data_IF_709845279867
#
_entry.id   IF_709845279867
#
_cell.length_a   1.000
_cell.length_b   1.000
_cell.length_c   1.000
_cell.angle_alpha   90.00
_cell.angle_beta   90.00
_cell.angle_gamma   90.00
#
_symmetry.space_group_name_H-M   'P 1'
#
loop_
_entity.id
_entity.type
_entity.pdbx_description
1 polymer ?
#
# COMPACT_ATOMS: atom_id res chain seq x y z
N UNK A 1 -15.80 3.56 29.27
CA UNK A 1 -14.51 5.00 28.65
C UNK A 1 -13.76 4.51 27.45
N UNK A 2 -13.60 5.74 27.10
CA UNK A 2 -13.07 4.70 25.75
C UNK A 2 -11.78 4.66 25.82
N UNK A 3 -11.35 4.47 24.66
CA UNK A 3 -9.68 4.27 24.36
C UNK A 3 -9.11 4.79 23.17
N UNK A 4 -7.76 5.35 23.61
CA UNK A 4 -6.99 5.68 22.20
C UNK A 4 -6.61 4.58 21.34
N UNK A 5 -6.89 4.95 20.03
CA UNK A 5 -5.67 4.29 18.96
C UNK A 5 -5.12 5.17 17.79
N UNK A 6 -3.74 4.54 17.59
CA UNK A 6 -3.07 5.21 16.70
C UNK A 6 -2.52 4.40 15.40
N UNK A 7 -2.36 5.05 14.40
CA UNK A 7 -2.14 4.89 13.05
C UNK A 7 -0.91 5.27 12.70
N UNK A 8 -0.12 5.33 11.41
CA UNK A 8 1.14 6.32 11.29
C UNK A 8 0.97 5.76 9.79
N UNK A 9 1.42 6.83 8.98
CA UNK A 9 1.58 6.56 7.58
C UNK A 9 3.29 7.57 7.36
N UNK A 10 3.74 7.19 6.25
CA UNK A 10 5.37 7.65 5.17
C UNK A 10 4.54 7.83 4.14
N UNK A 11 5.11 9.20 3.52
CA UNK A 11 5.34 9.98 2.11
C UNK A 11 5.97 9.03 1.51
N UNK A 12 5.60 9.35 -0.23
CA UNK A 12 6.41 8.21 -0.76
C UNK A 12 7.88 8.76 -0.89
N UNK A 13 8.59 9.83 -0.97
CA UNK A 13 10.27 9.90 -0.41
C UNK A 13 10.84 9.15 1.11
N UNK A 14 9.81 8.74 1.33
CA UNK A 14 10.21 8.00 2.82
C UNK A 14 11.06 6.94 2.10
N UNK A 15 13.08 6.72 2.75
CA UNK A 15 13.30 5.45 1.97
C UNK A 15 13.08 4.57 1.78
N UNK A 16 12.05 3.78 2.55
CA UNK A 16 11.55 2.25 2.42
C UNK A 16 10.27 2.25 1.45
N UNK A 17 9.75 3.57 1.20
CA UNK A 17 8.68 3.86 -0.03
C UNK A 17 9.36 4.11 -1.23
N UNK A 18 10.29 4.50 -1.10
CA UNK A 18 11.44 4.41 -2.24
C UNK A 18 11.97 3.36 -3.27
N UNK A 19 12.09 2.36 -2.35
CA UNK A 19 12.87 1.18 -2.31
C UNK A 19 11.46 0.07 -2.97
N UNK A 20 10.50 0.44 -2.24
CA UNK A 20 8.80 0.36 -2.77
C UNK A 20 8.25 0.47 -4.01
N UNK A 21 8.86 1.61 -4.49
CA UNK A 21 7.99 2.13 -5.64
C UNK A 21 9.34 2.03 -6.79
N UNK A 22 10.69 1.62 -6.59
CA UNK A 22 11.60 1.08 -7.48
C UNK A 22 11.37 0.11 -8.17
N UNK A 23 11.15 -0.97 -6.67
CA UNK A 23 10.81 -2.43 -7.04
C UNK A 23 9.43 -3.07 -7.53
N UNK A 24 8.22 -2.41 -7.57
CA UNK A 24 6.68 -2.54 -7.94
C UNK A 24 6.87 -1.71 -9.43
N UNK A 25 8.04 -0.61 -10.15
CA UNK A 25 8.09 -0.24 -11.08
C UNK A 25 8.92 -1.12 -12.08
N UNK A 26 9.81 -2.31 -11.51
CA UNK A 26 10.31 -3.06 -12.33
C UNK A 26 9.33 -4.26 -12.85
N UNK A 27 8.37 -4.38 -11.22
CA UNK A 27 7.33 -5.62 -11.89
C UNK A 27 6.59 -4.76 -13.26
N UNK A 28 6.17 -3.89 -13.26
CA UNK A 28 5.25 -2.96 -14.02
C UNK A 28 5.87 -2.98 -15.26
N UNK A 29 6.90 -3.24 -15.20
CA UNK A 29 7.72 -2.84 -16.86
C UNK A 29 8.04 -4.29 -17.33
N UNK A 30 8.37 -5.18 -16.73
CA UNK A 30 8.29 -6.59 -16.88
C UNK A 30 7.06 -7.07 -17.67
N UNK A 31 6.15 -6.67 -16.58
CA UNK A 31 4.90 -7.50 -17.12
C UNK A 31 4.06 -6.64 -18.15
N UNK A 32 4.59 -5.23 -18.28
CA UNK A 32 4.40 -4.57 -19.69
C UNK A 32 4.44 -5.14 -20.91
N UNK A 33 5.46 -6.13 -21.30
CA UNK A 33 6.24 -6.80 -22.01
C UNK A 33 6.15 -8.35 -22.04
N UNK A 34 5.98 -9.18 -20.81
CA UNK A 34 5.67 -10.46 -21.19
C UNK A 34 5.19 -10.61 -19.92
N UNK A 35 3.65 -10.55 -19.86
CA UNK A 35 2.61 -10.89 -18.51
C UNK A 35 2.92 -12.22 -17.99
N UNK A 36 3.81 -13.24 -18.31
CA UNK A 36 3.99 -14.16 -17.61
C UNK A 36 5.47 -14.15 -17.06
N UNK A 37 5.94 -13.27 -16.92
CA UNK A 37 7.09 -12.54 -15.90
C UNK A 37 6.98 -13.09 -14.55
N UNK A 38 7.97 -14.22 -13.98
CA UNK A 38 8.24 -14.59 -12.82
C UNK A 38 9.26 -13.28 -12.22
N UNK A 39 8.77 -12.29 -11.21
CA UNK A 39 10.06 -11.70 -10.76
C UNK A 39 9.54 -11.39 -8.81
N UNK A 40 11.29 -11.21 -8.27
CA UNK A 40 10.70 -11.23 -7.00
C UNK A 40 12.27 -10.60 -7.03
N UNK A 41 12.18 -9.08 -7.08
CA UNK A 41 13.14 -7.94 -6.91
C UNK A 41 12.91 -6.81 -5.72
N UNK A 42 13.87 -7.03 -5.05
CA UNK A 42 14.27 -6.28 -3.56
C UNK A 42 15.26 -5.14 -4.30
N UNK A 43 14.55 -3.63 -3.33
CA UNK A 43 15.57 -2.87 -3.79
C UNK A 43 16.28 -2.24 -2.15
N UNK A 44 17.46 -1.92 -1.87
CA UNK A 44 18.02 -0.79 -1.13
C UNK A 44 18.29 0.21 -1.32
N UNK A 45 18.05 1.06 -0.84
CA UNK A 45 18.38 2.65 -0.89
C UNK A 45 19.23 3.14 0.41
N UNK A 46 20.20 4.02 0.08
CA UNK A 46 21.00 4.79 0.99
C UNK A 46 21.78 5.99 0.35
N UNK A 47 22.35 6.64 1.10
CA UNK A 47 23.17 7.86 0.41
C UNK A 47 23.95 7.65 -0.80
N UNK A 48 23.28 8.35 -1.69
CA UNK A 48 23.94 8.02 -3.26
C UNK A 48 23.77 6.73 -3.94
N UNK A 49 23.20 5.70 -3.33
CA UNK A 49 23.11 4.54 -3.77
C UNK A 49 21.99 4.04 -3.93
N UNK A 50 21.76 2.93 -4.97
CA UNK A 50 20.34 1.79 -5.28
C UNK A 50 21.38 0.71 -5.73
N UNK A 51 20.94 -0.78 -4.75
CA UNK A 51 20.82 -1.75 -5.03
C UNK A 51 19.66 -2.44 -5.22
N UNK A 52 19.78 -2.82 -6.71
CA UNK A 52 18.69 -3.72 -6.93
C UNK A 52 19.44 -5.38 -6.72
N UNK A 53 18.53 -6.34 -6.68
CA UNK A 53 18.50 -7.56 -6.21
C UNK A 53 17.40 -8.30 -6.30
N UNK A 54 17.58 -9.52 -6.37
CA UNK A 54 16.55 -10.94 -6.47
C UNK A 54 16.39 -11.79 -7.58
N UNK A 55 15.45 -11.99 -8.11
CA UNK A 55 15.69 -12.91 -9.22
C UNK A 55 14.11 -12.75 -10.47
N UNK A 56 14.33 -13.30 -11.50
CA UNK A 56 13.90 -12.47 -12.81
C UNK A 56 13.69 -13.75 -13.74
N UNK A 57 12.37 -13.67 -14.19
CA UNK A 57 12.24 -14.86 -15.46
C UNK A 57 11.04 -14.09 -16.11
N UNK A 58 11.98 -13.68 -17.46
CA UNK A 58 11.16 -12.65 -18.56
C UNK A 58 11.85 -13.07 -19.81
N UNK A 59 10.81 -12.55 -20.99
CA UNK A 59 11.52 -12.32 -22.30
C UNK A 59 11.62 -11.29 -22.55
N UNK A 60 11.11 -10.19 -21.43
CA UNK A 60 11.73 -8.85 -21.65
C UNK A 60 12.82 -8.42 -20.65
N UNK A 61 13.85 -7.71 -22.16
CA UNK A 61 14.96 -7.05 -21.31
C UNK A 61 14.52 -6.00 -21.33
N UNK A 62 15.07 -5.24 -20.06
CA UNK A 62 15.25 -3.41 -19.61
C UNK A 62 16.59 -3.11 -19.06
N UNK A 63 16.30 -1.59 -19.35
CA UNK A 63 17.18 -1.00 -18.43
C UNK A 63 16.53 -0.77 -17.40
N UNK A 64 16.99 -1.70 -15.78
CA UNK A 64 16.79 -1.66 -14.59
C UNK A 64 17.10 -0.28 -14.05
N UNK A 65 18.34 0.23 -14.46
CA UNK A 65 18.93 1.14 -14.24
C UNK A 65 18.16 2.80 -14.32
N UNK A 66 17.54 2.73 -15.47
CA UNK A 66 16.56 3.58 -16.00
C UNK A 66 15.19 3.93 -16.03
N UNK A 67 15.26 2.25 -15.02
CA UNK A 67 13.77 2.40 -14.49
C UNK A 67 13.80 3.41 -13.22
N UNK A 68 14.94 2.80 -12.18
CA UNK A 68 15.26 3.22 -11.26
C UNK A 68 14.99 4.53 -11.13
N UNK A 69 15.92 5.47 -11.87
CA UNK A 69 16.12 6.94 -11.98
C UNK A 69 15.09 7.45 -12.10
N UNK A 70 13.95 6.73 -13.03
CA UNK A 70 12.49 7.29 -13.22
C UNK A 70 11.69 7.40 -12.53
N UNK A 71 11.93 6.74 -11.63
CA UNK A 71 10.99 6.48 -10.28
C UNK A 71 11.48 7.56 -9.29
N UNK A 72 13.35 7.47 -8.88
CA UNK A 72 13.65 8.88 -8.14
C UNK A 72 13.20 10.12 -8.20
N UNK A 73 13.23 10.34 -9.85
CA UNK A 73 12.71 11.39 -10.28
C UNK A 73 11.37 11.87 -10.52
N UNK A 74 10.68 10.93 -10.40
CA UNK A 74 9.20 11.25 -10.40
C UNK A 74 8.69 11.21 -9.01
N UNK A 75 9.28 11.20 -7.60
CA UNK A 75 9.33 11.13 -6.14
C UNK A 75 9.52 12.02 -5.73
N UNK A 76 10.68 12.94 -6.76
CA UNK A 76 11.34 14.61 -6.49
C UNK A 76 12.70 15.01 -5.61
N UNK A 77 13.57 13.43 -5.77
CA UNK A 77 15.07 13.78 -5.65
C UNK A 77 15.91 13.92 -7.19
N UNK A 78 15.82 15.22 -7.24
CA UNK A 78 15.95 16.17 -8.46
C UNK A 78 17.38 16.61 -8.11
N UNK A 79 18.19 16.77 -6.92
CA UNK A 79 18.91 18.29 -6.24
C UNK A 79 20.17 17.27 -5.93
N UNK A 80 21.34 17.64 -6.30
CA UNK A 80 22.65 16.96 -5.68
C UNK A 80 22.99 17.22 -4.10
N UNK A 81 21.84 18.68 -3.63
CA UNK A 81 22.24 18.65 -2.21
C UNK A 81 21.39 17.43 -1.60
N UNK A 82 20.28 17.29 -1.43
CA UNK A 82 19.90 16.07 -1.47
C UNK A 82 20.87 14.60 -1.28
N UNK A 83 21.90 14.37 -1.44
CA UNK A 83 22.76 13.85 -1.72
C UNK A 83 22.43 12.18 -1.67
N UNK A 84 21.28 12.04 -2.36
CA UNK A 84 20.49 10.74 -3.27
C UNK A 84 19.29 11.46 -4.15
N UNK A 85 19.89 11.43 -5.52
CA UNK A 85 19.13 11.83 -6.99
C UNK A 85 18.82 11.32 -7.77
N UNK A 86 18.48 11.62 -9.06
CA UNK A 86 18.36 10.80 -10.21
C UNK A 86 19.17 10.52 -10.92
N UNK A 87 20.47 11.45 -10.96
CA UNK A 87 20.86 11.67 -12.21
C UNK A 87 22.58 10.73 -11.35
N UNK A 88 22.62 11.35 -10.21
CA UNK A 88 24.19 10.95 -9.89
C UNK A 88 24.15 9.72 -8.83
N UNK A 89 23.00 9.10 -8.78
CA UNK A 89 23.10 7.64 -7.38
C UNK A 89 23.46 6.85 -8.59
N UNK A 90 24.76 6.24 -7.74
CA UNK A 90 25.03 4.80 -8.17
C UNK A 90 23.89 3.62 -8.12
N UNK A 91 24.01 3.05 -9.61
CA UNK A 91 22.96 1.88 -9.58
C UNK A 91 23.24 0.61 -9.59
N UNK A 92 23.58 -0.07 -8.86
CA UNK A 92 23.96 -1.63 -8.79
C UNK A 92 22.91 -2.62 -9.10
N UNK A 93 23.11 -3.79 -10.29
CA UNK A 93 22.36 -4.65 -9.96
C UNK A 93 22.89 -5.68 -10.05
N UNK A 94 22.10 -6.95 -9.14
CA UNK A 94 22.48 -8.25 -8.74
C UNK A 94 21.17 -8.92 -8.76
N UNK A 95 20.56 -8.49 -9.90
CA UNK A 95 19.40 -9.63 -10.13
C UNK A 95 19.93 -10.48 -11.48
N UNK A 96 19.10 -11.49 -11.12
CA UNK A 96 20.00 -12.90 -11.59
C UNK A 96 18.60 -14.13 -11.80
N UNK A 97 18.78 -14.81 -12.81
CA UNK A 97 17.99 -15.98 -13.10
C UNK A 97 17.30 -16.16 -12.14
N UNK A 98 15.89 -16.78 -12.14
CA UNK A 98 15.12 -17.62 -11.01
C UNK A 98 15.43 -18.96 -11.11
N UNK A 99 15.87 -19.63 -10.18
CA UNK A 99 16.01 -21.09 -10.00
C UNK A 99 15.25 -22.09 -10.50
N UNK A 100 15.50 -22.73 -11.53
CA UNK A 100 14.36 -23.87 -11.62
C UNK A 100 13.70 -24.84 -10.97
N UNK A 101 14.13 -24.83 -9.47
CA UNK A 101 13.60 -25.61 -8.79
C UNK A 101 12.42 -24.95 -8.03
N UNK A 102 12.58 -23.70 -7.95
CA UNK A 102 11.63 -22.74 -6.95
C UNK A 102 10.05 -23.32 -8.01
N UNK A 103 10.12 -23.21 -9.39
CA UNK A 103 9.15 -23.38 -10.56
C UNK A 103 8.73 -24.39 -10.70
N UNK A 104 9.30 -25.49 -10.24
CA UNK A 104 8.49 -26.92 -9.80
C UNK A 104 6.94 -27.01 -9.18
N UNK A 105 7.02 -26.03 -8.27
CA UNK A 105 6.09 -26.11 -6.92
C UNK A 105 4.66 -25.25 -7.90
N UNK A 106 5.25 -24.27 -8.67
CA UNK A 106 4.34 -23.33 -8.99
C UNK A 106 3.43 -24.04 -10.57
N UNK A 107 4.34 -24.18 -11.27
CA UNK A 107 3.73 -24.08 -13.16
C UNK A 107 3.15 -25.70 -12.70
N UNK A 108 2.35 -25.83 -13.14
CA UNK A 108 1.34 -27.32 -13.54
C UNK A 108 1.06 -27.39 -15.32
N UNK A 109 1.18 -28.43 -15.06
CA UNK A 109 0.46 -28.51 -17.13
C UNK A 109 -0.97 -27.98 -17.07
N UNK A 110 -2.08 -27.99 -15.83
CA UNK A 110 -3.29 -27.24 -15.60
C UNK A 110 -3.20 -26.29 -15.06
N UNK A 111 -3.38 -24.96 -15.66
CA UNK A 111 -2.86 -23.43 -15.36
C UNK A 111 -3.98 -24.05 -13.81
N UNK A 112 -4.95 -24.03 -13.84
CA UNK A 112 -6.00 -24.54 -12.65
C UNK A 112 -5.50 -25.12 -11.25
N UNK A 113 -4.74 -25.94 -11.60
CA UNK A 113 -3.75 -26.48 -10.25
C UNK A 113 -2.75 -25.75 -10.16
N UNK A 114 -1.92 -24.57 -10.25
CA UNK A 114 -0.86 -23.68 -9.98
C UNK A 114 -1.19 -23.51 -8.34
N UNK A 115 0.39 -24.13 -7.98
CA UNK A 115 0.55 -24.06 -6.19
C UNK A 115 0.87 -22.71 -5.79
N UNK A 116 0.72 -22.88 -4.74
CA UNK A 116 1.20 -21.19 -3.89
C UNK A 116 2.67 -21.34 -3.97
N UNK A 117 3.03 -20.26 -4.63
CA UNK A 117 4.52 -20.06 -4.56
C UNK A 117 4.97 -19.63 -3.41
N UNK A 118 4.79 -20.09 -2.44
CA UNK A 118 5.31 -20.23 -0.85
C UNK A 118 4.11 -20.39 -0.07
N UNK A 119 4.68 -21.17 1.24
CA UNK A 119 3.99 -21.28 2.72
C UNK A 119 3.51 -19.80 3.35
N UNK A 120 2.59 -19.41 3.74
CA UNK A 120 2.32 -18.28 4.55
C UNK A 120 0.75 -18.01 4.59
N UNK A 121 0.56 -17.07 5.82
CA UNK A 121 -0.94 -16.58 5.97
C UNK A 121 -1.03 -15.12 5.43
N UNK A 122 -1.96 -14.89 4.97
CA UNK A 122 -2.39 -13.61 4.36
C UNK A 122 -3.69 -13.06 5.19
N UNK A 123 -3.98 -11.78 5.26
CA UNK A 123 -4.89 -11.07 5.81
C UNK A 123 -5.74 -10.05 5.21
N UNK A 124 -6.73 -10.26 5.16
CA UNK A 124 -7.55 -8.64 5.10
C UNK A 124 -8.68 -8.48 6.25
N UNK A 125 -8.45 -7.30 6.17
CA UNK A 125 -9.59 -6.18 6.83
C UNK A 125 -10.44 -5.78 6.15
N UNK A 126 -11.58 -5.53 6.86
CA UNK A 126 -12.61 -4.20 6.50
C UNK A 126 -13.72 -3.78 7.51
N UNK A 127 -13.48 -2.79 7.86
CA UNK A 127 -14.26 -1.95 8.97
C UNK A 127 -15.35 -0.96 8.32
N UNK A 128 -16.77 -0.46 8.21
CA UNK A 128 -17.27 0.47 8.26
C UNK A 128 -17.25 1.73 8.52
N UNK A 129 -15.97 2.22 9.28
CA UNK A 129 -15.86 3.15 9.52
C UNK A 129 -15.57 4.60 8.48
N UNK A 130 -14.74 4.27 7.69
CA UNK A 130 -14.82 5.01 6.01
C UNK A 130 -15.70 4.67 5.30
N UNK A 131 -15.35 5.61 3.89
CA UNK A 131 -16.31 5.33 2.65
C UNK A 131 -15.56 4.21 1.93
N UNK A 132 -14.35 4.19 2.40
CA UNK A 132 -13.48 2.93 1.33
C UNK A 132 -13.22 1.68 2.38
N UNK A 133 -14.20 1.77 3.49
CA UNK A 133 -13.81 0.63 4.38
C UNK A 133 -12.48 0.51 5.03
N UNK A 134 -11.75 1.40 5.50
CA UNK A 134 -10.34 1.08 6.05
C UNK A 134 -10.98 2.01 7.26
N UNK A 135 -9.68 1.31 8.38
CA UNK A 135 -9.57 2.19 9.62
C UNK A 135 -9.51 3.73 9.37
N UNK A 136 -10.20 4.60 10.23
CA UNK A 136 -10.15 6.41 9.99
C UNK A 136 -8.68 6.53 10.52
N UNK A 137 -7.63 6.33 11.42
CA UNK A 137 -6.67 6.73 11.76
C UNK A 137 -5.99 6.57 10.58
N UNK A 138 -5.62 5.03 10.18
CA UNK A 138 -4.76 5.00 9.14
C UNK A 138 -5.22 6.10 7.78
N UNK A 139 -6.15 6.02 7.15
CA UNK A 139 -6.79 7.01 6.06
C UNK A 139 -6.55 7.73 6.31
N UNK A 140 -6.74 8.91 7.57
CA UNK A 140 -6.21 9.99 7.84
C UNK A 140 -5.12 10.42 7.66
N UNK A 141 -4.19 9.23 7.97
CA UNK A 141 -2.48 9.48 7.96
C UNK A 141 -2.07 9.71 6.60
N UNK A 142 -2.31 8.65 5.91
CA UNK A 142 -2.46 8.56 4.31
C UNK A 142 -2.73 10.30 4.11
N UNK A 143 -4.09 10.17 4.15
CA UNK A 143 -4.97 11.92 3.61
C UNK A 143 -3.77 13.00 3.60
N UNK A 144 -3.58 13.07 4.91
CA UNK A 144 -2.35 14.26 5.43
C UNK A 144 -1.01 14.24 4.63
N UNK A 145 -0.69 13.26 4.23
CA UNK A 145 0.66 12.58 2.92
C UNK A 145 0.45 13.05 1.87
N UNK A 146 -0.73 12.39 1.90
CA UNK A 146 -1.13 13.00 0.07
C UNK A 146 -1.14 14.16 -0.32
N UNK A 147 -1.86 14.73 0.75
CA UNK A 147 -1.90 16.48 0.83
C UNK A 147 -0.94 17.54 0.86
N UNK A 148 0.16 17.02 1.71
CA UNK A 148 1.46 17.17 1.49
C UNK A 148 2.25 16.99 0.45
N UNK A 149 2.14 16.27 -0.17
CA UNK A 149 2.53 15.47 -1.51
C UNK A 149 2.14 16.71 -2.75
N UNK A 150 1.05 16.87 -2.65
CA UNK A 150 -0.06 18.09 -3.31
C UNK A 150 1.02 19.03 -3.30
N UNK A 151 0.99 19.58 -2.00
CA UNK A 151 0.91 20.94 -1.95
C UNK A 151 2.66 21.22 -2.07
N UNK A 152 3.70 20.00 -1.84
CA UNK A 152 4.57 20.28 -2.66
C UNK A 152 4.88 20.36 -4.04
N UNK A 153 4.13 19.25 -4.55
CA UNK A 153 4.30 19.69 -6.42
C UNK A 153 3.82 20.61 -6.93
N UNK A 154 2.54 21.22 -6.43
CA UNK A 154 2.17 22.47 -6.79
C UNK A 154 2.94 23.83 -6.53
N UNK A 155 4.34 23.63 -5.50
CA UNK A 155 5.00 24.61 -5.00
C UNK A 155 4.70 26.21 -5.41
N UNK A 156 3.70 26.12 -4.38
CA UNK A 156 2.91 27.76 -4.55
C UNK A 156 2.68 28.23 -2.81
N UNK A 157 1.92 27.47 -2.08
CA UNK A 157 1.69 28.25 -1.37
C UNK A 157 3.03 27.64 0.06
N UNK A 158 4.08 26.28 -0.14
CA UNK A 158 4.69 25.72 0.85
C UNK A 158 6.16 25.37 -0.25
N UNK A 159 6.90 26.06 -0.22
CA UNK A 159 8.12 26.30 -1.09
C UNK A 159 9.33 25.38 -0.96
N UNK A 160 9.31 25.18 0.39
CA UNK A 160 10.48 24.61 0.92
C UNK A 160 10.65 23.03 1.42
N UNK A 161 9.12 22.59 0.78
CA UNK A 161 9.24 20.93 1.29
C UNK A 161 9.68 20.34 0.60
N UNK A 162 10.37 19.10 0.66
CA UNK A 162 10.99 18.04 0.52
C UNK A 162 10.43 16.82 0.48
N UNK A 163 10.83 14.99 -0.26
CA UNK A 163 9.96 14.44 -0.55
C UNK A 163 9.92 13.54 0.80
N UNK A 164 10.71 13.72 1.71
CA UNK A 164 10.60 12.80 2.91
C UNK A 164 9.58 13.16 4.29
N UNK A 165 8.68 12.73 4.35
CA UNK A 165 7.74 13.15 5.27
C UNK A 165 6.94 11.48 6.07
N UNK A 166 6.39 11.36 7.16
CA UNK A 166 5.88 10.76 8.43
C UNK A 166 4.67 11.76 8.89
N UNK A 167 3.18 10.78 9.21
CA UNK A 167 2.82 11.53 10.09
C UNK A 167 1.89 10.37 10.84
N UNK A 168 1.21 10.54 11.59
CA UNK A 168 0.33 9.69 12.84
C UNK A 168 -0.75 10.57 13.23
N UNK A 169 -1.37 9.64 13.62
CA UNK A 169 -3.00 10.36 14.10
C UNK A 169 -2.90 9.42 14.75
N UNK A 170 -3.59 10.30 16.24
CA UNK A 170 -4.43 9.50 17.36
C UNK A 170 -6.08 9.44 17.31
N UNK A 171 -6.54 8.90 17.12
CA UNK A 171 -8.02 8.47 17.63
C UNK A 171 -8.52 8.49 18.98
N UNK A 172 -9.33 8.88 19.67
CA UNK A 172 -10.08 8.51 20.41
C UNK A 172 -11.98 7.85 20.36
N UNK A 173 -11.75 6.67 20.47
CA UNK A 173 -12.80 5.99 20.49
C UNK A 173 -13.85 6.20 21.75
N UNK A 174 -15.20 5.91 21.46
CA UNK A 174 -16.10 5.17 22.69
C UNK A 174 -16.10 3.95 22.45
N UNK A 175 -16.77 3.08 23.42
CA UNK A 175 -16.93 2.11 24.10
C UNK A 175 -17.78 1.56 22.88
N UNK A 176 -18.24 1.57 22.04
CA UNK A 176 -19.23 1.15 20.72
C UNK A 176 -18.24 1.42 18.96
N UNK A 177 -16.84 1.30 19.66
CA UNK A 177 -15.94 1.80 18.52
C UNK A 177 -15.94 2.51 17.58
N UNK A 178 -17.03 4.19 18.22
CA UNK A 178 -17.38 4.96 17.07
C UNK A 178 -16.05 6.31 17.27
N UNK A 179 -15.31 6.93 16.27
CA UNK A 179 -14.38 7.59 16.61
C UNK A 179 -14.60 9.22 17.01
N UNK A 180 -14.76 9.52 17.98
CA UNK A 180 -15.02 11.05 18.98
C UNK A 180 -14.22 11.79 19.25
N UNK A 181 -12.74 12.05 18.86
CA UNK A 181 -12.10 13.16 18.70
C UNK A 181 -10.40 12.41 18.29
N UNK A 182 -10.20 13.33 17.45
CA UNK A 182 -8.64 13.30 17.35
C UNK A 182 -7.99 13.89 18.35
N UNK A 183 -7.39 13.32 19.20
CA UNK A 183 -6.51 13.51 20.43
C UNK A 183 -5.28 14.30 19.62
N UNK A 184 -4.57 13.54 18.90
CA UNK A 184 -3.37 13.95 18.51
C UNK A 184 -2.87 14.09 17.00
N UNK A 185 -2.18 15.01 16.09
CA UNK A 185 -1.39 15.11 15.07
C UNK A 185 -0.35 15.14 15.11
N UNK A 186 0.97 14.33 14.43
CA UNK A 186 2.47 13.96 14.52
C UNK A 186 2.24 14.54 12.74
N UNK A 187 3.32 15.51 12.67
CA UNK A 187 3.60 15.50 11.20
C UNK A 187 5.27 16.00 11.00
N UNK A 188 6.00 14.76 10.57
CA UNK A 188 7.80 15.17 10.48
C UNK A 188 7.91 15.42 8.79
N UNK A 189 7.95 16.56 8.66
CA UNK A 189 8.34 16.49 7.24
C UNK A 189 9.70 17.58 6.93
N UNK A 190 10.35 16.39 5.83
CA UNK A 190 11.94 17.19 5.06
C UNK A 190 11.16 18.42 4.46
N UNK A 191 12.43 19.44 4.78
CA UNK A 191 12.29 20.75 4.35
C UNK A 191 13.70 21.16 3.87
N UNK A 192 13.77 22.05 2.82
CA UNK A 192 15.07 23.09 2.85
C UNK A 192 15.22 24.50 4.26
N UNK A 193 16.88 24.40 4.41
CA UNK A 193 17.15 25.02 5.49
C UNK A 193 17.38 26.57 4.85
N UNK A 194 15.56 27.00 5.22
CA UNK A 194 15.69 28.46 4.75
C UNK A 194 15.50 30.01 5.61
N UNK A 195 15.37 29.25 7.01
CA UNK A 195 15.86 30.37 7.62
C UNK A 195 16.57 30.48 9.16
N UNK A 196 16.52 30.99 10.62
CA UNK A 196 17.45 30.37 11.53
C UNK A 196 15.80 29.29 11.88
N UNK A 197 16.80 28.28 12.92
CA UNK A 197 15.92 27.53 13.05
C UNK A 197 14.15 27.52 13.89
N UNK A 198 14.59 28.21 15.12
CA UNK A 198 13.90 28.85 15.72
C UNK A 198 11.64 29.77 14.69
N UNK A 199 12.65 30.41 14.12
CA UNK A 199 11.57 31.22 13.26
C UNK A 199 11.43 30.11 11.81
N UNK A 200 12.18 29.14 11.64
CA UNK A 200 11.90 28.15 10.47
C UNK A 200 10.72 27.08 10.97
N UNK A 201 11.12 26.66 12.24
CA UNK A 201 10.11 25.60 12.86
C UNK A 201 8.55 26.32 13.30
N UNK A 202 8.75 27.23 13.62
CA UNK A 202 7.37 28.17 14.01
C UNK A 202 6.54 27.87 12.35
N UNK A 203 7.59 28.75 11.44
CA UNK A 203 6.40 28.67 9.92
C UNK A 203 6.08 27.61 9.65
N UNK A 204 6.62 26.16 9.60
CA UNK A 204 6.37 25.06 8.97
C UNK A 204 5.54 24.71 10.13
N UNK A 205 5.23 25.30 11.45
CA UNK A 205 3.89 24.48 12.03
C UNK A 205 2.86 25.32 11.88
N UNK A 206 3.23 26.86 11.90
CA UNK A 206 2.07 28.04 11.15
C UNK A 206 1.43 27.43 9.71
N UNK A 207 2.38 26.66 9.16
CA UNK A 207 2.09 26.27 7.70
C UNK A 207 1.00 25.04 7.50
N UNK A 208 1.91 23.71 8.15
CA UNK A 208 1.00 22.51 8.24
C UNK A 208 0.01 22.84 9.29
N UNK A 209 -0.57 23.52 9.94
CA UNK A 209 -1.68 23.58 11.00
C UNK A 209 -2.72 24.65 9.95
N UNK A 210 -2.23 25.69 9.66
CA UNK A 210 -3.24 26.57 8.85
C UNK A 210 -3.72 25.97 7.36
N UNK A 211 -2.48 25.64 6.86
CA UNK A 211 -2.72 25.21 5.20
C UNK A 211 -2.98 23.83 4.90
N UNK A 212 -2.31 22.75 5.36
CA UNK A 212 -2.05 21.47 5.05
C UNK A 212 -3.42 21.07 5.91
N UNK A 213 -3.75 21.43 7.35
CA UNK A 213 -4.89 20.47 7.99
C UNK A 213 -6.34 20.85 7.10
N UNK A 214 -6.57 22.44 7.00
CA UNK A 214 -7.41 22.76 6.33
C UNK A 214 -7.90 21.85 4.53
N UNK A 215 -7.29 21.44 4.23
CA UNK A 215 -6.99 20.92 2.87
C UNK A 215 -7.49 19.83 3.60
N UNK A 216 -6.91 18.89 4.27
CA UNK A 216 -7.21 17.47 5.00
C UNK A 216 -8.76 17.38 5.09
N UNK A 217 -9.12 18.20 6.05
CA UNK A 217 -10.25 18.57 6.82
C UNK A 217 -11.52 18.54 5.82
N UNK A 218 -11.01 19.32 4.33
CA UNK A 218 -12.47 19.17 3.83
C UNK A 218 -12.36 18.01 2.31
N UNK A 219 -11.25 17.07 2.69
CA UNK A 219 -11.41 15.65 1.76
C UNK A 219 -12.13 14.80 3.19
N UNK A 220 -12.72 15.06 4.37
CA UNK A 220 -13.17 13.92 5.09
C UNK A 220 -14.01 14.80 5.56
N UNK A 221 -15.26 14.64 4.80
CA UNK A 221 -16.78 15.57 5.18
C UNK A 221 -17.32 15.48 6.93
N UNK A 222 -17.79 13.70 6.38
CA UNK A 222 -18.34 12.83 7.87
C UNK A 222 -17.03 13.35 8.62
N UNK A 223 -16.17 13.63 9.21
CA UNK A 223 -15.17 13.57 10.18
C UNK A 223 -14.86 14.96 10.20
N UNK A 224 -15.53 15.79 9.49
CA UNK A 224 -14.91 17.75 9.71
C UNK A 224 -15.26 18.36 11.25
N UNK A 225 -16.28 17.55 11.89
CA UNK A 225 -16.03 17.80 12.88
C UNK A 225 -15.73 17.34 14.65
N UNK A 226 -14.63 16.18 13.92
CA UNK A 226 -13.09 15.67 14.43
C UNK A 226 -11.89 17.17 14.64
N UNK A 227 -12.00 17.79 13.57
CA UNK A 227 -11.11 18.75 13.34
C UNK A 227 -11.25 20.07 14.04
N UNK A 228 -11.12 19.76 15.42
CA UNK A 228 -11.62 21.02 16.21
C UNK A 228 -10.11 21.21 17.13
N UNK A 229 -10.52 22.50 17.96
CA UNK A 229 -8.95 23.15 18.56
C UNK A 229 -8.46 22.87 19.79
N UNK A 230 -8.82 21.53 19.97
CA UNK A 230 -8.44 20.92 21.40
C UNK A 230 -7.33 19.36 20.65
N UNK A 231 -6.90 20.01 19.60
CA UNK A 231 -5.93 18.59 18.72
C UNK A 231 -4.74 18.82 19.59
N UNK A 232 -3.70 17.91 19.67
CA UNK A 232 -2.26 18.24 19.62
C UNK A 232 -1.88 18.25 18.80
N UNK A 233 -1.23 19.27 18.25
CA UNK A 233 -0.22 19.41 16.86
C UNK A 233 1.54 19.01 17.57
N UNK A 234 2.43 17.79 17.03
CA UNK A 234 3.64 17.93 17.30
C UNK A 234 3.88 17.93 15.75
N UNK A 235 4.70 18.94 15.25
CA UNK A 235 5.20 19.27 13.96
C UNK A 235 6.54 19.59 13.79
N UNK A 236 7.67 18.75 13.54
CA UNK A 236 8.48 18.55 13.25
C UNK A 236 9.02 18.62 14.84
N UNK A 237 8.71 18.02 15.72
CA UNK A 237 8.63 18.03 17.34
C UNK A 237 10.38 18.11 17.87
N UNK A 238 11.47 16.77 16.70
CA UNK A 238 12.93 16.47 16.88
C UNK A 238 13.95 17.49 16.55
N UNK A 239 12.81 19.28 15.86
CA UNK A 239 13.79 20.34 15.55
C UNK A 239 14.29 20.33 14.14
N UNK A 240 15.00 20.71 12.72
CA UNK A 240 15.07 20.79 12.23
C UNK A 240 15.12 19.18 10.89
N UNK A 241 14.40 19.08 10.00
CA UNK A 241 14.49 18.15 9.31
C UNK A 241 14.82 18.31 7.80
N UNK A 242 16.01 18.51 7.65
CA UNK A 242 17.10 18.76 6.57
C UNK A 242 17.34 17.67 5.49
N UNK A 243 18.11 16.77 6.44
CA UNK A 243 18.62 15.35 6.25
C UNK A 243 17.86 14.16 5.94
N UNK A 244 17.34 13.80 5.39
CA UNK A 244 16.19 12.94 5.20
C UNK A 244 16.65 12.22 4.09
N UNK A 245 15.20 11.22 3.58
CA UNK A 245 15.14 10.33 2.87
C UNK A 245 16.33 9.36 2.76
N UNK A 246 16.86 8.91 1.51
CA UNK A 246 17.98 7.88 1.50
C UNK A 246 19.03 8.04 2.07
N UNK A 247 19.39 9.55 1.92
CA UNK A 247 20.84 9.99 2.62
C UNK A 247 20.58 10.17 4.17
N UNK A 248 18.85 10.22 5.28
CA UNK A 248 19.06 10.37 6.52
C UNK A 248 18.77 8.82 7.08
N UNK A 249 18.40 8.10 6.29
CA UNK A 249 18.17 6.43 6.69
C UNK A 249 18.09 5.53 5.47
N UNK A 250 18.55 4.67 6.08
CA UNK A 250 18.40 3.18 4.33
C UNK A 250 17.25 2.60 4.57
N UNK A 251 16.63 2.83 3.46
CA UNK A 251 15.39 2.62 2.58
C UNK A 251 15.55 1.17 2.59
N UNK A 252 14.85 -0.16 2.41
CA UNK A 252 14.42 -1.50 2.11
C UNK A 252 13.02 -1.53 1.44
N UNK A 253 12.68 -2.45 0.50
CA UNK A 253 11.33 -3.20 -0.05
C UNK A 253 10.70 -3.83 1.14
N UNK A 254 9.55 -4.10 1.51
CA UNK A 254 8.90 -4.13 2.35
C UNK A 254 8.77 -4.11 3.85
N UNK A 255 9.32 -3.11 4.79
CA UNK A 255 10.13 -2.43 5.73
C UNK A 255 8.66 -1.75 6.27
N UNK A 256 7.45 -1.17 5.34
CA UNK A 256 6.05 -0.45 5.55
C UNK A 256 5.14 -1.23 5.41
N UNK A 257 4.95 -2.54 5.62
CA UNK A 257 3.87 -3.83 5.39
C UNK A 257 2.61 -3.36 6.53
N UNK A 258 3.11 -2.07 7.47
CA UNK A 258 1.78 -2.27 8.26
C UNK A 258 0.80 -1.09 8.05
N UNK A 259 2.14 0.34 7.46
CA UNK A 259 1.36 1.19 6.55
C UNK A 259 1.01 0.84 5.06
N UNK A 260 0.84 -0.16 5.01
CA UNK A 260 0.71 -0.58 3.27
C UNK A 260 -0.40 -1.68 3.14
N UNK A 261 -0.72 -1.58 4.58
CA UNK A 261 -2.33 -2.22 5.08
C UNK A 261 -3.04 -1.81 5.60
N UNK A 262 -3.35 -2.21 7.14
CA UNK A 262 -4.29 -1.67 7.94
C UNK A 262 -3.73 -0.96 9.34
N UNK A 263 -2.79 0.25 9.25
CA UNK A 263 -2.43 0.79 10.34
C UNK A 263 -2.49 -0.30 12.19
N UNK A 264 -2.47 -1.26 12.15
CA UNK A 264 -2.48 -2.12 13.36
C UNK A 264 -3.84 -2.46 13.47
N UNK A 265 -4.80 -2.02 12.68
CA UNK A 265 -5.87 -2.55 13.07
C UNK A 265 -6.33 -3.80 12.89
N UNK A 266 -5.62 -4.28 11.25
CA UNK A 266 -5.86 -5.60 11.14
C UNK A 266 -4.54 -6.43 11.25
N UNK A 267 -4.48 -7.82 11.50
CA UNK A 267 -3.63 -8.91 11.41
C UNK A 267 -2.46 -9.00 10.24
N UNK A 268 -1.34 -9.07 10.19
CA UNK A 268 -0.58 -9.18 9.37
C UNK A 268 0.44 -10.54 9.28
N UNK A 269 0.61 -10.83 7.74
CA UNK A 269 1.23 -12.51 7.61
C UNK A 269 2.93 -11.87 7.63
N UNK A 270 3.13 -10.89 7.76
CA UNK A 270 4.51 -11.02 8.03
C UNK A 270 5.23 -10.47 6.10
N UNK A 271 4.99 -10.79 5.31
CA UNK A 271 5.19 -10.84 3.61
C UNK A 271 5.06 -9.76 3.30
N UNK A 272 6.10 -8.89 2.72
CA UNK A 272 6.36 -7.86 1.89
C UNK A 272 5.38 -8.28 0.40
N UNK A 273 4.81 -6.95 -0.23
CA UNK A 273 3.79 -6.70 -1.09
C UNK A 273 4.70 -6.79 -2.54
N UNK A 274 5.39 -5.19 -2.75
CA UNK A 274 6.14 -4.66 -3.64
C UNK A 274 7.52 -5.74 -3.60
N UNK A 275 7.73 -5.48 -5.16
CA UNK A 275 8.88 -6.40 -5.24
C UNK A 275 8.40 -7.68 -6.05
N UNK A 276 7.05 -8.71 -5.62
CA UNK A 276 6.47 -9.64 -5.88
C UNK A 276 5.74 -9.83 -7.18
N UNK A 277 5.46 -10.71 -8.10
CA UNK A 277 4.97 -10.78 -9.24
C UNK A 277 3.59 -11.24 -8.26
N UNK A 278 2.51 -11.46 -9.22
CA UNK A 278 1.46 -12.45 -8.34
C UNK A 278 1.31 -13.57 -8.56
N UNK A 279 2.20 -14.58 -9.00
CA UNK A 279 2.26 -15.68 -8.51
C UNK A 279 2.81 -15.78 -6.55
N UNK A 280 3.39 -15.26 -6.15
CA UNK A 280 3.80 -14.48 -4.43
C UNK A 280 1.90 -14.73 -4.28
N UNK A 281 1.95 -15.81 -3.42
CA UNK A 281 0.56 -15.34 -2.35
C UNK A 281 0.60 -14.57 -1.54
N UNK A 282 1.77 -13.99 -0.88
CA UNK A 282 1.55 -12.57 -0.24
C UNK A 282 1.01 -12.06 -0.78
N UNK A 283 1.50 -11.43 -1.61
CA UNK A 283 0.78 -10.20 -2.41
C UNK A 283 -0.76 -10.61 -3.16
N UNK A 284 -0.79 -11.58 -3.75
CA UNK A 284 -2.58 -11.94 -4.53
C UNK A 284 -3.37 -12.20 -3.08
N UNK A 285 -2.74 -13.38 -2.85
CA UNK A 285 -3.88 -13.76 -1.64
C UNK A 285 -4.24 -12.76 -0.33
N UNK A 286 -3.18 -11.57 0.18
CA UNK A 286 -3.77 -10.51 0.66
C UNK A 286 -4.60 -9.51 0.14
N UNK A 287 -4.31 -9.33 -1.38
CA UNK A 287 -5.08 -8.59 -1.98
C UNK A 287 -6.96 -9.25 -2.08
N UNK A 288 -7.05 -10.55 -2.43
CA UNK A 288 -8.11 -11.23 -2.27
C UNK A 288 -8.72 -11.38 -0.84
N UNK A 289 -8.07 -11.55 -0.16
CA UNK A 289 -8.57 -11.61 1.81
C UNK A 289 -8.84 -10.16 1.58
N UNK A 290 -8.47 -9.30 1.08
CA UNK A 290 -9.41 -7.44 1.23
C UNK A 290 -10.54 -7.36 0.55
N UNK A 291 -10.40 -8.31 -0.95
CA UNK A 291 -11.56 -7.71 -1.64
C UNK A 291 -13.09 -8.69 -0.58
N UNK A 292 -12.76 -9.80 0.12
CA UNK A 292 -13.36 -10.80 0.77
C UNK A 292 -13.91 -10.20 2.11
N UNK A 293 -13.03 -9.17 2.82
CA UNK A 293 -13.38 -8.57 4.07
C UNK A 293 -14.33 -7.07 3.71
N UNK A 294 -13.90 -6.74 2.65
CA UNK A 294 -14.73 -5.07 2.10
C UNK A 294 -16.02 -5.82 1.26
N UNK A 295 -16.29 -7.23 0.54
CA UNK A 295 -17.91 -7.40 0.22
C UNK A 295 -18.66 -7.85 1.30
N UNK A 296 -17.77 -8.86 2.23
CA UNK A 296 -18.60 -8.76 3.54
C UNK A 296 -19.15 -7.32 4.45
N UNK A 297 -18.64 -6.80 4.79
CA UNK A 297 -18.85 -5.25 5.01
C UNK A 297 -19.80 -4.58 4.57
N UNK A 298 -19.61 -4.42 3.26
CA UNK A 298 -20.41 -3.93 2.04
C UNK A 298 -22.11 -4.42 2.07
N UNK A 299 -21.90 -5.93 2.39
CA UNK A 299 -23.11 -6.60 2.12
C UNK A 299 -24.18 -6.67 3.43
N UNK A 300 -23.33 -5.64 4.54
CA UNK A 300 -24.10 -5.76 6.05
C UNK A 300 -24.10 -7.08 6.28
N UNK A 301 -23.04 -7.76 6.16
CA UNK A 301 -22.66 -9.15 7.45
C UNK A 301 -22.18 -8.96 8.68
N UNK A 302 -21.62 -7.57 8.52
CA UNK A 302 -20.72 -7.40 9.75
C UNK A 302 -20.12 -5.84 10.05
N UNK A 303 -20.15 -5.39 10.96
CA UNK A 303 -19.36 -3.60 10.78
C UNK A 303 -17.73 -3.88 10.68
N UNK A 304 -17.34 -4.83 10.92
CA UNK A 304 -15.75 -5.21 11.12
C UNK A 304 -15.10 -6.42 10.93
N UNK A 305 -14.42 -6.60 10.13
CA UNK A 305 -14.26 -8.28 9.56
C UNK A 305 -12.47 -8.65 9.40
N UNK A 306 -12.06 -9.32 10.19
CA UNK A 306 -10.61 -9.61 9.69
C UNK A 306 -10.87 -11.19 8.80
N UNK A 307 -10.18 -11.23 7.70
CA UNK A 307 -10.22 -12.70 7.43
C UNK A 307 -8.64 -13.16 7.10
N UNK A 308 -8.39 -14.42 7.23
CA UNK A 308 -7.29 -14.88 6.94
C UNK A 308 -7.53 -16.47 6.26
N UNK A 309 -6.03 -16.26 5.12
CA UNK A 309 -6.11 -17.41 4.62
C UNK A 309 -4.55 -18.05 4.63
N UNK A 310 -4.33 -19.18 4.08
CA UNK A 310 -3.23 -19.79 4.38
C UNK A 310 -2.59 -20.53 3.54
N UNK A 311 -1.68 -21.15 3.07
CA UNK A 311 -1.15 -21.89 1.93
C UNK A 311 0.32 -22.86 2.42
N UNK A 312 -0.32 -23.76 1.68
CA UNK A 312 1.16 -24.67 2.02
C UNK A 312 1.83 -24.58 0.43
N UNK A 313 2.98 -24.77 0.19
CA UNK A 313 4.22 -24.42 -0.70
C UNK A 313 3.38 -25.55 -1.82
N UNK A 314 3.33 -25.17 -3.50
CA UNK A 314 2.88 -26.07 -4.13
C UNK A 314 1.65 -26.55 -3.95
N UNK A 315 1.20 -25.92 -3.20
CA UNK A 315 -0.68 -26.57 -3.19
C UNK A 315 -1.41 -25.43 -3.43
N UNK A 316 -2.25 -25.47 -4.54
CA UNK A 316 -3.33 -24.56 -5.13
C UNK A 316 -4.31 -24.59 -3.85
N UNK A 317 -5.13 -25.69 -3.20
CA UNK A 317 -6.06 -25.30 -2.59
C UNK A 317 -5.39 -24.77 -1.05
N UNK A 318 -6.07 -23.55 -0.55
CA UNK A 318 -5.74 -22.75 0.46
C UNK A 318 -6.14 -23.94 2.04
N UNK A 319 -5.45 -23.96 2.43
CA UNK A 319 -5.14 -25.05 3.67
C UNK A 319 -6.55 -24.60 4.81
N UNK A 320 -6.56 -23.27 4.72
CA UNK A 320 -7.66 -23.13 5.38
C UNK A 320 -8.38 -21.40 5.21
N UNK A 321 -9.82 -20.97 5.49
CA UNK A 321 -9.74 -19.97 5.62
C UNK A 321 -10.73 -19.19 7.08
N UNK A 322 -10.12 -18.25 7.85
CA UNK A 322 -10.25 -18.18 9.31
C UNK A 322 -11.55 -16.82 9.14
N UNK A 323 -12.02 -16.70 9.72
CA UNK A 323 -12.72 -15.09 10.00
C UNK A 323 -12.90 -14.69 11.45
N UNK A 324 -13.05 -13.75 11.71
CA UNK A 324 -13.13 -12.96 12.74
C UNK A 324 -14.32 -11.47 12.37
N UNK A 325 -15.20 -11.29 13.02
CA UNK A 325 -16.17 -10.57 13.21
C UNK A 325 -15.82 -9.88 13.99
N UNK A 326 -15.51 -9.84 15.16
CA UNK A 326 -15.27 -8.96 16.14
C UNK A 326 -16.26 -8.92 16.86
N UNK A 327 -17.52 -9.71 16.99
CA UNK A 327 -18.77 -9.85 17.32
C UNK A 327 -19.89 -8.66 17.13
N UNK A 328 -19.29 -8.12 15.70
CA UNK A 328 -20.22 -7.07 15.11
C UNK A 328 -21.00 -7.91 14.00
N UNK A 329 -21.23 -9.23 13.84
CA UNK A 329 -21.74 -9.92 12.88
C UNK A 329 -23.25 -9.53 13.39
N UNK A 330 -23.87 -9.35 11.82
CA UNK A 330 -25.35 -9.19 12.16
C UNK A 330 -26.03 -10.31 11.14
N UNK A 331 -25.68 -11.39 11.17
CA UNK A 331 -26.52 -12.42 10.69
C UNK A 331 -26.23 -13.10 12.40
N UNK A 332 -27.44 -14.61 12.38
CA UNK A 332 -27.57 -15.44 13.33
C UNK A 332 -26.61 -16.47 12.88
N UNK A 333 -25.10 -16.52 13.14
CA UNK A 333 -23.94 -17.23 12.58
C UNK A 333 -23.00 -17.09 13.28
N UNK A 334 -21.79 -18.12 13.44
CA UNK A 334 -20.87 -18.26 14.16
C UNK A 334 -20.05 -17.74 13.09
N UNK A 335 -18.41 -17.31 13.55
CA UNK A 335 -17.59 -16.96 12.76
C UNK A 335 -17.76 -17.89 11.40
N UNK A 336 -17.28 -19.38 12.41
CA UNK A 336 -16.96 -20.62 11.40
C UNK A 336 -18.21 -20.62 10.17
N UNK A 337 -19.12 -20.57 11.01
CA UNK A 337 -20.47 -20.75 9.51
C UNK A 337 -20.02 -19.81 8.42
N UNK A 338 -19.63 -18.72 9.26
CA UNK A 338 -19.60 -17.15 7.88
C UNK A 338 -18.29 -17.86 7.39
N UNK A 339 -17.14 -18.06 7.51
CA UNK A 339 -16.41 -18.82 6.98
C UNK A 339 -16.70 -20.28 6.34
N UNK A 340 -17.54 -20.95 6.46
CA UNK A 340 -17.67 -21.73 5.52
C UNK A 340 -18.81 -21.60 4.01
N UNK A 341 -19.37 -20.32 4.33
CA UNK A 341 -19.99 -19.90 3.38
C UNK A 341 -19.06 -18.69 2.19
N UNK A 342 -18.32 -17.94 3.30
CA UNK A 342 -17.16 -17.64 2.32
C UNK A 342 -16.00 -18.28 1.32
N UNK A 343 -16.06 -19.17 2.17
CA UNK A 343 -15.40 -20.65 1.21
C UNK A 343 -15.98 -21.26 0.12
N UNK A 344 -17.24 -20.90 -0.10
CA UNK A 344 -18.47 -21.40 -0.97
C UNK A 344 -18.17 -20.33 -1.98
N UNK A 345 -18.19 -19.12 -1.62
CA UNK A 345 -17.99 -17.89 -2.85
C UNK A 345 -16.96 -17.71 -3.46
N UNK A 346 -15.96 -17.68 -2.75
CA UNK A 346 -14.64 -17.14 -3.27
C UNK A 346 -13.70 -18.14 -3.27
N UNK A 347 -13.34 -18.55 -4.81
CA UNK A 347 -12.21 -19.45 -5.05
C UNK A 347 -10.82 -18.85 -4.83
N UNK A 348 -10.07 -19.07 -3.85
CA UNK A 348 -8.63 -18.90 -3.22
C UNK A 348 -7.98 -19.52 -3.41
N UNK A 349 -7.95 -20.26 -4.65
CA UNK A 349 -6.48 -20.94 -5.34
C UNK A 349 -5.76 -19.74 -6.23
N UNK A 350 -4.37 -19.65 -6.22
CA UNK A 350 -4.03 -18.74 -6.98
C UNK A 350 -4.14 -18.26 -8.22
N UNK A 351 -4.38 -19.48 -9.39
CA UNK A 351 -4.87 -18.93 -10.72
C UNK A 351 -6.16 -18.45 -10.53
N UNK A 352 -7.07 -18.64 -10.16
CA UNK A 352 -8.63 -17.90 -9.78
C UNK A 352 -7.96 -16.47 -9.19
N UNK A 353 -7.82 -16.15 -8.12
CA UNK A 353 -6.94 -15.22 -8.06
C UNK A 353 -6.75 -14.17 -8.95
N UNK A 354 -5.65 -14.40 -9.42
CA UNK A 354 -4.75 -13.85 -10.46
C UNK A 354 -5.97 -13.48 -11.66
N UNK A 355 -6.58 -14.31 -11.99
CA UNK A 355 -7.56 -14.09 -13.25
C UNK A 355 -8.75 -12.97 -12.60
N UNK A 356 -9.21 -13.45 -11.28
CA UNK A 356 -9.82 -12.48 -11.02
C UNK A 356 -9.97 -10.83 -10.80
N UNK A 357 -8.27 -10.58 -10.52
CA UNK A 357 -8.33 -9.32 -10.37
C UNK A 357 -7.05 -8.91 -11.86
N UNK A 358 -6.89 -9.77 -12.35
CA UNK A 358 -6.40 -9.63 -13.77
C UNK A 358 -4.58 -8.98 -13.16
N UNK A 359 -4.42 -9.69 -12.31
CA UNK A 359 -2.74 -9.13 -11.36
C UNK A 359 -1.96 -9.07 -12.49
N UNK A 360 -1.75 -10.01 -13.17
CA UNK A 360 -1.08 -10.26 -14.73
C UNK A 360 -0.73 -8.84 -15.72
N UNK A 361 -1.17 -7.56 -15.19
CA UNK A 361 -1.42 -6.53 -15.66
C UNK A 361 -0.42 -5.70 -14.59
N UNK A 362 0.03 -4.23 -15.94
CA UNK A 362 0.99 -3.52 -15.06
C UNK A 362 0.45 -2.55 -14.11
N UNK A 363 -0.16 -2.81 -12.84
CA UNK A 363 -0.55 -1.99 -11.83
C UNK A 363 -0.68 -2.10 -10.52
N UNK A 364 0.63 -2.12 -10.15
CA UNK A 364 1.37 -2.29 -9.07
C UNK A 364 2.35 -0.97 -8.57
N UNK A 365 3.07 -0.31 -9.36
CA UNK A 365 3.79 1.23 -9.05
C UNK A 365 2.77 2.25 -8.22
N UNK A 366 1.66 2.13 -8.39
CA UNK A 366 0.27 2.79 -7.78
C UNK A 366 -0.15 2.41 -6.55
N UNK A 367 0.32 1.03 -6.36
CA UNK A 367 0.12 0.53 -4.79
C UNK A 367 1.07 0.78 -3.97
N UNK A 368 2.56 1.38 -4.30
CA UNK A 368 3.84 1.24 -3.46
C UNK A 368 3.74 2.19 -2.75
N UNK A 369 2.93 3.51 -2.66
CA UNK A 369 3.28 4.20 -1.75
C UNK A 369 1.59 4.80 -1.28
N UNK A 370 1.22 5.20 -0.01
CA UNK A 370 0.13 5.95 0.89
C UNK A 370 -1.38 4.47 0.34
N UNK A 371 -0.44 3.00 0.84
CA UNK A 371 -1.10 2.28 0.93
C UNK A 371 -1.81 1.09 -0.13
N UNK A 372 -1.46 -0.23 -0.32
CA UNK A 372 -2.33 -0.51 -0.86
C UNK A 372 -3.77 -1.03 -0.93
N UNK A 373 -4.82 -1.19 0.54
CA UNK A 373 -5.79 -1.13 0.15
C UNK A 373 -6.77 0.15 0.54
N UNK A 374 -7.75 0.24 0.26
CA UNK A 374 -8.56 1.92 0.55
C UNK A 374 -8.70 2.59 -0.72
N UNK A 375 -7.95 1.58 -1.64
CA UNK A 375 -7.86 2.74 -3.01
C UNK A 375 -8.73 2.95 -3.74
N UNK A 376 -9.00 3.83 -4.71
CA UNK A 376 -10.43 3.78 -5.88
C UNK A 376 -10.02 2.82 -6.87
N UNK A 377 -10.85 1.93 -7.26
CA UNK A 377 -10.45 1.04 -8.81
C UNK A 377 -10.87 2.23 -9.78
N UNK A 378 -10.06 2.00 -10.72
CA UNK A 378 -9.77 2.82 -11.84
C UNK A 378 -9.10 3.00 -12.64
N UNK A 379 -9.15 2.91 -13.79
CA UNK A 379 -8.88 2.39 -15.15
C UNK A 379 -7.84 4.13 -15.73
N UNK A 380 -6.75 3.26 -15.77
CA UNK A 380 -5.60 4.38 -16.47
C UNK A 380 -4.65 4.28 -17.78
N UNK A 381 -4.29 4.78 -18.05
CA UNK A 381 -3.58 4.68 -19.68
C UNK A 381 -1.94 4.60 -19.44
N UNK A 382 -1.09 3.78 -19.18
CA UNK A 382 0.50 4.04 -18.74
C UNK A 382 1.20 3.07 -20.26
N UNK A 383 2.02 3.99 -20.40
CA UNK A 383 2.96 4.05 -21.56
C UNK A 383 4.50 3.49 -21.39
N UNK A 384 5.06 2.09 -21.55
CA UNK A 384 5.99 1.56 -21.09
C UNK A 384 7.12 1.74 -22.53
N UNK A 385 8.67 1.37 -22.19
CA UNK A 385 9.36 2.24 -23.22
C UNK A 385 10.41 1.12 -22.88
N UNK A 386 10.97 0.36 -24.42
CA UNK A 386 12.15 -0.50 -23.69
C UNK A 386 13.79 0.07 -24.36
N UNK A 387 14.72 -0.35 -23.92
CA UNK A 387 15.77 0.09 -24.63
C UNK A 387 15.97 0.40 -25.81
N UNK A 388 15.41 -0.25 -26.57
CA UNK A 388 15.17 -0.39 -27.86
C UNK A 388 14.62 1.38 -28.46
N UNK A 389 13.97 1.64 -27.75
CA UNK A 389 12.65 2.60 -28.15
C UNK A 389 11.77 2.32 -28.34
N UNK A 390 11.25 0.73 -28.55
CA UNK A 390 10.15 0.61 -28.53
C UNK A 390 9.05 0.96 -27.40
N UNK A 391 8.12 1.37 -28.03
CA UNK A 391 6.63 1.72 -26.84
C UNK A 391 5.90 0.95 -26.65
N UNK A 392 5.17 0.55 -25.45
CA UNK A 392 3.52 -0.14 -25.72
C UNK A 392 2.85 1.32 -24.22
N UNK A 393 1.54 0.96 -24.64
CA UNK A 393 0.62 1.57 -24.45
C UNK A 393 -0.37 0.84 -24.06
N UNK A 394 -0.85 0.67 -22.87
CA UNK A 394 -1.87 0.13 -21.82
C UNK A 394 -2.72 0.57 -21.62
N UNK A 395 -4.49 0.14 -21.31
CA UNK A 395 -5.18 0.81 -20.43
C UNK A 395 -5.06 -0.46 -19.45
N UNK A 396 -5.23 0.25 -18.06
CA UNK A 396 -4.83 -0.77 -16.96
C UNK A 396 -6.14 -0.19 -15.91
N UNK A 397 -6.80 -1.10 -15.18
CA UNK A 397 -7.32 -1.12 -14.61
C UNK A 397 -6.94 -1.52 -12.99
N UNK A 398 -6.77 -0.18 -12.15
CA UNK A 398 -5.85 -0.70 -11.33
C UNK A 398 -7.20 -0.91 -9.71
N UNK A 399 -6.40 -1.13 -8.75
CA UNK A 399 -6.92 -1.96 -7.51
C UNK A 399 -8.04 -2.69 -7.68
N UNK A 400 -8.27 -3.64 -8.37
CA UNK A 400 -9.10 -4.49 -8.88
C UNK A 400 -9.59 -5.41 -7.68
N UNK A 401 -8.58 -5.25 -6.80
CA UNK A 401 -9.51 -6.01 -5.34
C UNK A 401 -10.20 -5.23 -4.66
N UNK A 402 -10.62 -3.78 -4.51
CA UNK A 402 -11.89 -3.00 -4.32
C UNK A 402 -12.91 -2.96 -4.38
N UNK A 403 -13.08 -3.76 -5.68
CA UNK A 403 -14.46 -3.75 -5.90
C UNK A 403 -15.45 -4.31 -5.18
N UNK A 404 -16.36 -3.60 -5.05
CA UNK A 404 -17.89 -4.35 -4.61
C UNK A 404 -18.54 -5.27 -5.64
N UNK A 405 -17.91 -5.83 -6.07
CA UNK A 405 -18.37 -6.79 -7.35
C UNK A 405 -18.94 -8.27 -7.25
N UNK A 406 -18.69 -8.35 -5.46
CA UNK A 406 -19.48 -9.73 -4.95
C UNK A 406 -20.32 -9.60 -4.19
N UNK A 407 -21.21 -8.48 -3.30
CA UNK A 407 -21.45 -7.67 -2.94
C UNK A 407 -23.19 -8.58 -2.79
N UNK A 408 -23.72 -8.65 -4.44
CA UNK A 408 -24.73 -9.31 -4.27
C UNK A 408 -25.23 -10.99 -4.41
N UNK A 409 -23.32 -11.49 -4.82
CA UNK A 409 -23.17 -13.06 -4.45
C UNK A 409 -23.06 -12.74 -2.91
N UNK A 410 -22.50 -12.10 -1.99
CA UNK A 410 -22.79 -12.70 -0.81
C UNK A 410 -24.18 -12.42 -0.16
N UNK A 411 -24.94 -11.61 -0.57
CA UNK A 411 -25.92 -11.34 0.11
C UNK A 411 -26.88 -13.02 -0.03
N UNK A 412 -27.00 -13.20 -1.71
CA UNK A 412 -27.52 -14.35 -1.78
C UNK A 412 -27.02 -15.69 -0.76
N UNK A 413 -25.78 -15.71 -0.48
CA UNK A 413 -25.25 -16.79 -0.80
C UNK A 413 -25.84 -17.04 0.96
N UNK A 414 -25.68 -15.61 1.70
CA UNK A 414 -26.53 -15.37 3.38
C UNK A 414 -27.74 -15.51 3.28
N UNK A 415 -28.39 -15.38 2.67
CA UNK A 415 -30.10 -15.26 2.07
C UNK A 415 -30.82 -14.56 2.83
N UNK A 416 -29.99 -13.22 2.31
CA UNK A 416 -30.03 -11.76 3.08
C UNK A 416 -31.62 -10.85 1.50
N UNK A 417 -32.04 -10.23 2.18
CA UNK A 417 -33.53 -9.30 1.25
C UNK A 417 -32.15 -8.75 0.68
N UNK A 418 -32.83 -8.71 -0.64
CA UNK A 418 -32.09 -7.45 -1.52
C UNK A 418 -31.93 -5.65 -1.18
#
# INVERSE_FOLDING_TARGET
>A
MGYLFTSESVSEGHPDKVADQISDALIDNFLAFDPQSKVACETLVTTGQVILAGEVKSKAYLDVQEIAREVIRKIGYTKSEYMFEANSCGILSAIHEQSADINQGVDRKKKEEQGAGDQGMMFGYATNETANYMPLALDLAHGILLELAALRRENKAIKYLRPDAKSQVTLEYDDNNVPVRIDAIVVSTQHDDFDAEAKMLAKIKKDIVEILIPRVKKNYPKYAHLFNNKINYHINPTGKFVIGGPHGDTGLTGRKIIVDTYGGKGAHGGGAFSGKDPSKVDRSAAYATRHIAKNLVAAGICNEVLVQVSYAIGVAQPMGIFIDTYGTAKVKMTDGEIAKIVSSVFDMRPYFIEQRFKLRTPMYSETAAYGHMGRKNETVTKTFTMPDGKKKTLKVELFTWEKLDYVDKVKAAFKLKK
#
